data_IF_503394475611
#
_entry.id   IF_503394475611
#
_cell.length_a   1.000
_cell.length_b   1.000
_cell.length_c   1.000
_cell.angle_alpha   90.00
_cell.angle_beta   90.00
_cell.angle_gamma   90.00
#
_symmetry.space_group_name_H-M   'P 1'
#
loop_
_entity.id
_entity.type
_entity.pdbx_description
1 polymer ?
#
# COMPACT_ATOMS: atom_id res chain seq x y z
N UNK A 1 1.05 25.27 -4.70
CA UNK A 1 0.57 25.90 -6.34
C UNK A 1 1.47 27.28 -6.64
N UNK A 2 0.72 28.22 -5.55
CA UNK A 2 1.71 29.69 -6.19
C UNK A 2 3.29 29.59 -5.80
N UNK A 3 3.78 28.87 -5.18
CA UNK A 3 5.29 28.86 -5.52
C UNK A 3 6.09 28.49 -6.41
N UNK A 4 5.38 27.53 -7.44
CA UNK A 4 6.21 26.89 -8.47
C UNK A 4 5.75 27.69 -9.49
N UNK A 5 4.70 29.14 -9.76
CA UNK A 5 4.37 30.12 -10.67
C UNK A 5 5.37 30.43 -11.61
N UNK A 6 5.55 30.12 -13.09
CA UNK A 6 6.76 30.81 -13.57
C UNK A 6 7.45 29.46 -13.67
N UNK A 7 7.61 28.46 -12.87
CA UNK A 7 9.06 27.45 -13.30
C UNK A 7 8.36 26.29 -12.95
N UNK A 8 7.08 25.74 -13.30
CA UNK A 8 6.39 25.04 -12.67
C UNK A 8 4.76 24.80 -13.45
N UNK A 9 4.43 23.67 -14.48
CA UNK A 9 2.92 23.22 -14.60
C UNK A 9 2.25 22.07 -13.82
N UNK A 10 1.25 22.38 -13.12
CA UNK A 10 0.65 21.22 -12.62
C UNK A 10 0.50 20.11 -13.64
N UNK A 11 0.63 19.28 -13.38
CA UNK A 11 0.40 17.57 -14.40
C UNK A 11 -1.16 16.99 -13.80
N UNK A 12 -1.01 17.01 -12.92
CA UNK A 12 -2.22 15.84 -12.19
C UNK A 12 -2.23 16.50 -10.63
N UNK A 13 -3.67 16.25 -9.99
CA UNK A 13 -4.18 16.61 -8.67
C UNK A 13 -4.86 15.45 -8.36
N UNK A 14 -4.79 14.61 -7.14
CA UNK A 14 -5.21 13.32 -6.66
C UNK A 14 -5.88 13.89 -5.12
N UNK A 15 -7.00 14.14 -5.25
CA UNK A 15 -7.39 13.65 -3.46
C UNK A 15 -7.94 12.58 -3.20
N UNK A 16 -7.43 13.02 -1.63
CA UNK A 16 -8.15 11.30 -0.87
C UNK A 16 -8.10 11.71 0.75
N UNK A 17 -8.70 10.64 1.10
CA UNK A 17 -9.04 11.04 2.45
C UNK A 17 -8.45 9.71 3.48
N UNK A 18 -8.70 10.05 4.71
CA UNK A 18 -8.42 8.76 5.50
C UNK A 18 -9.57 8.70 6.42
N UNK A 19 -9.88 7.78 7.65
CA UNK A 19 -10.10 8.06 8.83
C UNK A 19 -10.32 9.50 9.47
N UNK A 20 -10.87 10.20 10.29
CA UNK A 20 -10.54 11.56 11.01
C UNK A 20 -10.27 10.75 12.48
N UNK A 21 -9.52 11.71 13.32
CA UNK A 21 -9.06 11.43 14.41
C UNK A 21 -10.16 11.40 15.18
N UNK A 22 -11.13 12.01 15.12
CA UNK A 22 -12.32 11.70 16.52
C UNK A 22 -13.21 10.47 16.07
N UNK A 23 -13.33 9.98 15.12
CA UNK A 23 -13.95 8.50 14.72
C UNK A 23 -13.38 7.12 15.56
N UNK A 24 -12.15 7.09 15.70
CA UNK A 24 -11.53 6.19 16.39
C UNK A 24 -10.42 6.67 17.30
N UNK A 25 -10.83 6.77 19.07
CA UNK A 25 -10.32 7.05 20.18
C UNK A 25 -9.29 5.96 20.31
N UNK A 26 -9.25 4.56 20.11
CA UNK A 26 -8.06 3.95 19.91
C UNK A 26 -7.30 3.46 18.79
N UNK A 27 -6.59 4.64 17.97
CA UNK A 27 -5.79 4.18 17.12
C UNK A 27 -5.56 2.93 16.41
N UNK A 28 -6.72 2.68 16.15
CA UNK A 28 -6.49 1.15 15.40
C UNK A 28 -6.28 1.18 14.01
N UNK A 29 -5.48 0.25 13.16
CA UNK A 29 -5.76 -0.09 11.69
C UNK A 29 -6.55 0.77 11.09
N UNK A 30 -6.61 1.47 10.17
CA UNK A 30 -7.70 2.04 9.39
C UNK A 30 -8.35 0.98 8.87
N UNK A 31 -9.36 1.61 7.80
CA UNK A 31 -10.28 0.53 6.83
C UNK A 31 -10.78 0.87 5.34
N UNK A 32 -10.25 0.68 4.60
CA UNK A 32 -10.56 1.28 3.15
C UNK A 32 -11.83 0.95 2.73
N UNK A 33 -12.16 1.36 1.18
CA UNK A 33 -13.28 1.38 0.91
C UNK A 33 -13.87 -0.17 0.82
N UNK A 34 -13.19 -1.08 0.88
CA UNK A 34 -13.63 -2.44 0.42
C UNK A 34 -13.92 -3.06 2.31
N UNK A 35 -13.91 -2.08 3.29
CA UNK A 35 -14.08 -2.55 4.73
C UNK A 35 -13.11 -3.24 5.34
N UNK A 36 -11.95 -3.66 4.77
CA UNK A 36 -10.60 -4.30 5.50
C UNK A 36 -10.07 -3.09 6.28
N UNK A 37 -9.35 -3.52 6.77
CA UNK A 37 -8.26 -2.99 7.54
C UNK A 37 -7.02 -2.84 7.13
N UNK A 38 -6.51 -1.69 6.66
CA UNK A 38 -5.30 -1.94 5.77
C UNK A 38 -4.45 -0.93 6.40
N UNK A 39 -3.14 -1.66 6.58
CA UNK A 39 -2.01 -1.18 7.29
C UNK A 39 -1.32 -2.24 8.64
N UNK A 40 -1.88 -3.18 8.85
CA UNK A 40 -1.34 -3.83 9.99
C UNK A 40 -0.34 -4.60 9.63
N UNK A 41 0.30 -4.96 8.68
CA UNK A 41 1.70 -5.86 8.30
C UNK A 41 2.69 -4.22 7.64
N UNK A 42 2.96 -2.86 8.34
CA UNK A 42 3.75 -2.23 7.74
C UNK A 42 5.16 -2.27 8.26
N UNK A 43 6.19 -1.63 7.88
CA UNK A 43 7.60 -1.43 9.01
C UNK A 43 6.95 -0.86 10.13
N UNK A 44 7.69 -0.97 11.12
CA UNK A 44 7.47 -0.04 12.52
C UNK A 44 8.02 1.23 12.08
N UNK A 45 7.34 1.83 12.23
CA UNK A 45 8.48 3.92 11.79
C UNK A 45 8.72 4.00 12.62
N UNK A 46 8.70 3.76 14.23
CA UNK A 46 9.31 3.71 15.55
C UNK A 46 10.89 2.76 15.80
N UNK A 47 11.25 1.96 14.41
CA UNK A 47 11.78 1.00 14.89
C UNK A 47 12.97 1.43 13.73
N UNK A 48 13.72 2.31 14.00
CA UNK A 48 15.02 2.56 13.17
C UNK A 48 15.62 1.61 12.39
N UNK A 49 15.89 0.61 12.89
CA UNK A 49 16.18 -0.98 12.48
C UNK A 49 15.62 -1.39 11.25
N UNK A 50 14.95 -1.28 11.17
CA UNK A 50 13.31 -1.91 10.20
C UNK A 50 13.46 -0.94 9.17
N UNK A 51 13.16 0.41 9.44
CA UNK A 51 13.06 1.42 8.67
C UNK A 51 14.74 1.49 7.43
N UNK A 52 15.85 1.48 8.33
CA UNK A 52 16.70 1.37 7.76
C UNK A 52 16.85 0.38 6.69
N UNK A 53 16.57 -0.78 7.05
CA UNK A 53 16.34 -2.23 6.59
C UNK A 53 15.71 -1.85 5.24
N UNK A 54 14.30 -1.75 5.16
CA UNK A 54 13.48 -1.68 4.22
C UNK A 54 12.95 -0.11 3.57
N UNK A 55 13.11 1.36 3.87
CA UNK A 55 12.47 2.40 3.65
C UNK A 55 13.82 3.35 3.16
N UNK A 56 14.89 3.31 4.00
CA UNK A 56 16.19 4.77 3.53
C UNK A 56 16.86 3.83 2.54
N UNK A 57 17.10 4.71 2.03
CA UNK A 57 18.58 4.31 0.45
C UNK A 57 19.66 4.98 1.62
N UNK A 58 20.52 3.96 1.45
CA UNK A 58 21.86 4.16 2.06
C UNK A 58 23.39 4.06 1.09
N UNK A 59 24.01 4.36 1.09
CA UNK A 59 25.57 4.96 0.85
C UNK A 59 25.46 3.41 -0.29
N UNK A 60 25.80 3.68 -1.84
CA UNK A 60 26.35 2.16 -2.90
C UNK A 60 25.04 1.60 -3.16
N UNK A 61 23.12 2.29 -2.53
CA UNK A 61 22.47 1.46 -2.91
C UNK A 61 22.02 2.16 -4.96
N UNK A 62 22.22 3.43 -4.74
CA UNK A 62 21.71 4.21 -6.16
C UNK A 62 22.43 5.66 -5.65
N UNK A 63 22.63 6.60 -6.34
CA UNK A 63 22.90 8.06 -5.78
C UNK A 63 23.33 8.19 -5.40
N UNK A 64 24.36 9.42 -4.69
CA UNK A 64 24.81 9.68 -3.35
C UNK A 64 23.71 10.90 -2.74
N UNK A 65 23.44 12.02 -3.89
CA UNK A 65 22.38 12.97 -3.52
C UNK A 65 20.85 12.17 -2.79
N UNK A 66 20.71 10.95 -3.17
CA UNK A 66 19.56 10.16 -2.49
C UNK A 66 19.96 9.86 -1.20
N UNK A 67 21.07 9.45 -0.59
CA UNK A 67 21.33 8.71 0.57
C UNK A 67 20.69 9.27 1.81
N UNK A 68 19.88 8.58 2.37
CA UNK A 68 18.69 8.94 3.64
C UNK A 68 17.83 9.88 2.53
N UNK A 69 17.31 9.13 1.46
CA UNK A 69 16.31 9.93 0.98
C UNK A 69 15.23 8.06 0.73
N UNK A 70 14.17 8.40 0.12
CA UNK A 70 13.86 6.50 0.04
C UNK A 70 12.84 7.21 -1.49
N UNK A 71 12.25 6.12 -2.23
CA UNK A 71 11.87 5.45 -3.63
C UNK A 71 9.75 5.79 -3.00
N UNK A 72 9.40 6.66 -3.86
CA UNK A 72 7.76 6.61 -3.72
C UNK A 72 7.27 6.36 -5.09
N UNK A 73 6.34 5.16 -4.64
CA UNK A 73 5.40 4.53 -5.86
C UNK A 73 4.16 5.32 -5.53
N UNK A 74 3.24 5.56 -6.62
CA UNK A 74 1.70 5.97 -6.27
C UNK A 74 1.17 4.84 -7.11
N UNK A 75 0.13 4.63 -7.11
CA UNK A 75 -0.88 3.59 -7.83
C UNK A 75 -2.06 4.29 -7.59
N UNK A 76 -3.26 4.92 -8.49
CA UNK A 76 -4.30 5.60 -8.04
C UNK A 76 -5.02 4.29 -8.92
N UNK A 77 -5.52 3.11 -8.18
CA UNK A 77 -6.25 1.91 -8.36
C UNK A 77 -7.87 1.75 -7.99
N UNK A 78 -8.42 2.03 -8.67
CA UNK A 78 -10.17 1.99 -8.63
C UNK A 78 -10.44 0.58 -8.56
N UNK A 79 -11.40 0.62 -7.41
CA UNK A 79 -12.17 -0.32 -6.80
C UNK A 79 -13.43 -0.32 -7.37
N UNK A 80 -13.94 -1.71 -7.82
CA UNK A 80 -15.52 -1.94 -8.43
C UNK A 80 -16.17 -2.39 -7.01
N UNK A 81 -16.68 -1.64 -6.11
CA UNK A 81 -17.13 -1.96 -4.72
C UNK A 81 -18.57 -2.23 -5.13
N UNK A 82 -19.38 -2.26 -6.42
CA UNK A 82 -20.49 -2.46 -6.34
C UNK A 82 -20.79 -4.31 -6.98
N UNK A 83 -19.66 -4.61 -7.75
CA UNK A 83 -18.97 -5.74 -8.04
C UNK A 83 -18.66 -6.29 -6.17
N UNK A 84 -18.11 -6.00 -5.89
CA UNK A 84 -17.55 -6.43 -4.06
C UNK A 84 -18.68 -6.69 -3.49
N UNK A 85 -19.26 -5.61 -3.26
CA UNK A 85 -20.49 -5.61 -2.08
C UNK A 85 -21.55 -6.93 -2.42
N UNK A 86 -21.61 -7.55 -3.43
CA UNK A 86 -22.75 -8.86 -3.85
C UNK A 86 -21.44 -9.92 -3.94
N UNK A 87 -20.59 -9.97 -3.45
CA UNK A 87 -20.04 -11.04 -3.21
C UNK A 87 -20.04 -11.58 -1.46
N UNK A 88 -20.14 -12.88 -1.39
CA UNK A 88 -20.41 -13.69 -0.02
C UNK A 88 -19.00 -12.76 0.99
N UNK A 89 -19.38 -12.83 1.98
CA UNK A 89 -18.60 -12.83 3.02
C UNK A 89 -17.42 -13.85 2.97
N UNK A 90 -17.44 -14.66 3.17
CA UNK A 90 -16.50 -15.54 3.05
C UNK A 90 -15.57 -15.56 1.95
N UNK A 91 -15.75 -15.18 0.44
CA UNK A 91 -15.49 -14.55 -0.34
C UNK A 91 -14.46 -13.56 -0.30
N UNK A 92 -15.15 -13.04 0.25
CA UNK A 92 -14.43 -11.65 0.46
C UNK A 92 -12.89 -11.73 1.21
N UNK A 93 -13.22 -12.41 2.04
CA UNK A 93 -12.14 -12.46 3.30
C UNK A 93 -11.04 -13.69 2.79
N UNK A 94 -12.03 -14.76 1.71
CA UNK A 94 -10.70 -15.52 1.17
C UNK A 94 -9.23 -15.22 0.04
N UNK A 95 -10.28 -14.02 -0.49
CA UNK A 95 -9.49 -12.89 -1.58
C UNK A 95 -8.53 -12.03 -0.61
N UNK A 96 -9.06 -11.34 0.68
CA UNK A 96 -7.70 -10.82 1.03
C UNK A 96 -6.96 -11.66 1.98
N UNK A 97 -7.44 -12.95 2.58
CA UNK A 97 -6.47 -14.22 3.27
C UNK A 97 -6.64 -13.34 5.25
N UNK A 98 -7.44 -12.54 5.00
CA UNK A 98 -7.67 -11.97 6.48
C UNK A 98 -9.53 -11.62 7.10
N UNK A 99 -9.68 -11.87 7.79
CA UNK A 99 -11.30 -11.53 8.63
C UNK A 99 -11.60 -10.21 8.24
N UNK A 100 -12.53 -9.77 7.89
CA UNK A 100 -12.80 -8.43 7.53
C UNK A 100 -13.07 -7.66 8.61
N UNK A 101 -13.43 -8.35 10.03
CA UNK A 101 -13.82 -7.55 11.14
C UNK A 101 -12.53 -7.34 12.03
N UNK A 102 -12.04 -8.50 12.24
CA UNK A 102 -11.34 -8.60 13.17
C UNK A 102 -9.78 -8.15 12.26
N UNK A 103 -9.09 -7.95 11.27
CA UNK A 103 -8.00 -8.12 10.75
C UNK A 103 -7.40 -8.97 11.15
N UNK A 104 -7.61 -10.37 11.41
CA UNK A 104 -6.80 -11.61 11.32
C UNK A 104 -6.55 -12.16 10.83
N UNK A 105 -5.23 -12.53 10.04
CA UNK A 105 -4.93 -14.12 9.33
C UNK A 105 -6.27 -15.37 9.52
N UNK A 106 -6.69 -15.43 8.20
CA UNK A 106 -7.67 -16.41 8.35
C UNK A 106 -7.49 -17.47 9.43
N UNK A 107 -8.37 -18.31 10.45
CA UNK A 107 -7.89 -19.28 11.15
C UNK A 107 -7.71 -18.98 12.69
N UNK A 108 -7.13 -17.48 12.53
CA UNK A 108 -6.66 -16.65 13.46
C UNK A 108 -7.31 -15.63 14.11
N UNK A 109 -6.94 -15.21 15.49
CA UNK A 109 -8.04 -14.51 16.69
C UNK A 109 -8.03 -12.84 16.16
N UNK A 110 -6.59 -12.16 16.18
CA UNK A 110 -6.06 -11.37 16.49
C UNK A 110 -5.51 -10.94 15.16
N UNK A 111 -5.73 -9.22 15.36
CA UNK A 111 -4.76 -8.69 14.09
C UNK A 111 -3.24 -8.72 13.80
N UNK A 112 -2.54 -8.68 14.57
CA UNK A 112 -1.24 -9.04 14.75
C UNK A 112 -0.61 -10.43 14.76
N UNK A 113 -1.28 -11.45 14.94
CA UNK A 113 -1.12 -13.16 15.04
C UNK A 113 -0.11 -13.31 13.85
N UNK A 114 0.70 -14.11 14.24
CA UNK A 114 1.92 -14.61 13.20
C UNK A 114 1.31 -15.42 12.17
N UNK A 115 1.70 -14.84 10.97
CA UNK A 115 0.76 -15.32 9.79
C UNK A 115 1.79 -16.92 9.46
N UNK A 116 1.21 -17.71 9.57
CA UNK A 116 1.53 -19.12 8.42
C UNK A 116 0.94 -19.50 7.50
N UNK A 117 1.52 -19.42 6.34
CA UNK A 117 0.75 -19.98 4.80
C UNK A 117 1.13 -21.25 4.60
N UNK A 118 1.60 -22.14 5.65
CA UNK A 118 1.63 -23.75 4.83
C UNK A 118 0.28 -23.92 5.81
N UNK A 119 0.00 -23.21 7.19
CA UNK A 119 -1.07 -23.77 7.82
C UNK A 119 -2.00 -24.57 6.93
N UNK A 120 -2.99 -25.68 7.34
CA UNK A 120 -3.92 -26.47 6.61
C UNK A 120 -4.78 -26.99 7.60
N UNK A 121 -6.39 -26.52 7.19
CA UNK A 121 -7.59 -26.80 7.91
C UNK A 121 -7.50 -28.66 8.07
N UNK A 122 -8.47 -29.17 9.12
CA UNK A 122 -9.22 -30.44 9.33
C UNK A 122 -9.23 -31.40 7.61
N UNK A 123 -9.64 -30.49 6.64
CA UNK A 123 -9.57 -30.81 5.42
C UNK A 123 -8.62 -31.21 4.74
N UNK A 124 -7.11 -30.93 5.12
CA UNK A 124 -5.82 -30.59 3.97
C UNK A 124 -5.82 -29.68 3.51
N UNK A 125 -6.98 -28.62 3.35
CA UNK A 125 -6.74 -27.28 2.75
C UNK A 125 -5.86 -26.23 2.91
N UNK A 126 -5.26 -25.68 2.44
CA UNK A 126 -4.77 -24.33 3.00
C UNK A 126 -5.66 -23.39 3.44
N UNK A 127 -5.28 -23.03 4.80
CA UNK A 127 -6.28 -22.36 5.85
C UNK A 127 -6.38 -20.94 5.21
N UNK A 128 -4.90 -20.46 4.31
CA UNK A 128 -5.50 -19.03 4.33
C UNK A 128 -4.88 -19.40 2.43
N UNK A 129 -5.93 -19.07 1.50
CA UNK A 129 -5.50 -19.31 0.10
C UNK A 129 -4.02 -18.92 -0.71
N UNK A 130 -3.69 -19.32 -1.40
CA UNK A 130 -2.46 -19.41 -2.12
C UNK A 130 -2.11 -18.25 -2.52
N UNK A 131 -3.61 -17.96 -3.29
CA UNK A 131 -3.96 -16.53 -4.16
C UNK A 131 -4.74 -15.16 -3.68
N UNK A 132 -4.79 -15.65 -2.51
CA UNK A 132 -5.03 -14.45 -1.29
C UNK A 132 -3.71 -12.95 -1.72
N UNK A 133 -4.93 -12.37 -1.44
CA UNK A 133 -3.95 -10.77 -1.54
C UNK A 133 -2.47 -11.18 -0.59
N UNK A 134 -3.24 -10.84 1.20
CA UNK A 134 -1.70 -10.96 1.50
C UNK A 134 -0.71 -11.97 1.58
N UNK A 135 -1.50 -13.08 1.17
CA UNK A 135 -0.17 -14.20 0.29
C UNK A 135 0.75 -14.03 0.00
N UNK A 136 0.21 -13.55 -2.01
CA UNK A 136 1.03 -12.99 -2.68
C UNK A 136 1.99 -11.62 -2.39
N UNK A 137 0.90 -10.64 -1.63
CA UNK A 137 2.05 -9.84 -1.80
C UNK A 137 3.43 -10.55 0.20
N UNK A 138 2.59 -11.00 0.88
CA UNK A 138 3.88 -11.76 1.65
C UNK A 138 5.13 -11.97 0.74
N UNK A 139 4.48 -13.03 0.36
CA UNK A 139 5.87 -13.83 -0.29
C UNK A 139 6.61 -14.63 0.54
N UNK A 140 8.07 -14.44 -0.06
CA UNK A 140 9.05 -14.72 1.10
C UNK A 140 9.23 -14.40 2.10
N UNK A 141 8.24 -12.82 2.03
CA UNK A 141 8.38 -12.40 3.75
C UNK A 141 9.49 -10.92 3.30
N UNK A 142 10.60 -11.55 2.61
CA UNK A 142 11.79 -10.48 2.77
C UNK A 142 12.03 -9.12 2.02
N UNK A 143 10.75 -9.16 0.84
CA UNK A 143 10.55 -7.85 0.46
C UNK A 143 9.23 -7.20 1.21
N UNK A 144 9.42 -5.78 2.26
CA UNK A 144 8.48 -5.29 2.74
C UNK A 144 8.78 -3.85 1.62
N UNK A 145 7.55 -3.26 2.13
CA UNK A 145 7.56 -1.92 1.82
C UNK A 145 6.58 -1.27 2.93
N UNK A 146 7.08 0.55 2.89
CA UNK A 146 6.00 1.24 4.12
C UNK A 146 4.84 1.67 2.97
N UNK A 147 3.81 1.18 3.25
CA UNK A 147 1.66 1.57 2.72
C UNK A 147 1.65 2.52 3.58
N UNK A 148 1.06 3.43 2.79
CA UNK A 148 0.42 4.94 3.57
C UNK A 148 -0.33 5.54 2.39
N UNK A 149 -1.85 4.96 2.22
CA UNK A 149 -2.78 4.78 0.67
C UNK A 149 -3.93 6.22 1.77
N UNK A 150 -4.19 6.56 0.50
CA UNK A 150 -5.80 7.66 1.00
C UNK A 150 -6.85 6.57 0.13
N UNK A 151 -8.17 6.25 0.45
CA UNK A 151 -9.05 6.34 0.36
C UNK A 151 -9.44 7.92 -1.02
N UNK A 152 -10.04 7.29 -2.05
CA UNK A 152 -10.50 8.62 -2.90
C UNK A 152 -11.72 8.08 -3.99
N UNK A 153 -12.66 9.19 -3.49
CA UNK A 153 -14.16 9.12 -4.25
C UNK A 153 -14.55 10.54 -5.15
N UNK A 154 -14.81 10.19 -6.30
CA UNK A 154 -14.37 11.48 -7.45
C UNK A 154 -15.94 11.18 -7.81
N UNK A 155 -17.00 10.66 -7.66
CA UNK A 155 -18.36 10.37 -7.92
C UNK A 155 -18.22 9.19 -9.23
N UNK A 156 -18.94 9.40 -10.23
CA UNK A 156 -19.68 8.50 -10.93
C UNK A 156 -18.31 8.74 -12.29
N UNK A 157 -18.22 7.68 -12.88
CA UNK A 157 -17.08 7.63 -14.31
C UNK A 157 -18.26 7.45 -15.63
N UNK A 158 -18.43 8.92 -16.15
CA UNK A 158 -19.73 9.05 -16.75
C UNK A 158 -19.66 7.53 -17.99
N UNK A 159 -18.64 7.51 -18.37
CA UNK A 159 -18.15 6.36 -19.50
C UNK A 159 -19.04 5.05 -19.31
N UNK A 160 -18.47 4.27 -18.20
CA UNK A 160 -19.04 2.87 -17.93
C UNK A 160 -20.15 2.92 -16.55
N UNK A 161 -20.35 3.99 -15.66
CA UNK A 161 -21.49 4.32 -15.06
C UNK A 161 -21.07 3.67 -13.82
N UNK A 162 -19.56 2.71 -13.29
CA UNK A 162 -19.07 2.63 -12.41
C UNK A 162 -18.79 3.76 -11.55
N UNK A 163 -18.76 3.78 -9.67
CA UNK A 163 -18.28 4.66 -8.86
C UNK A 163 -16.69 4.49 -8.91
N UNK A 164 -15.99 6.19 -9.68
CA UNK A 164 -15.04 6.49 -9.60
C UNK A 164 -14.23 6.45 -8.00
N UNK A 165 -14.04 5.78 -7.12
CA UNK A 165 -13.54 5.16 -6.10
C UNK A 165 -12.88 4.16 -5.75
N UNK A 166 -11.84 4.49 -4.78
CA UNK A 166 -10.51 3.23 -4.78
C UNK A 166 -9.64 3.69 -3.86
N UNK A 167 -8.58 3.35 -3.62
CA UNK A 167 -7.42 3.99 -3.10
C UNK A 167 -6.32 4.12 -3.99
N UNK A 168 -5.91 5.78 -3.57
CA UNK A 168 -4.64 6.03 -3.59
C UNK A 168 -3.40 5.58 -2.84
N UNK A 169 -3.15 4.54 -3.85
CA UNK A 169 -1.55 3.87 -2.94
C UNK A 169 -0.71 4.39 -3.53
N UNK A 170 0.39 4.05 -2.11
CA UNK A 170 1.54 5.19 -2.06
C UNK A 170 2.15 3.95 -0.81
N UNK A 171 3.39 3.98 -1.46
CA UNK A 171 4.32 3.04 -0.54
C UNK A 171 5.97 3.65 -0.67
N UNK A 172 6.29 3.22 0.55
CA UNK A 172 7.96 3.70 0.36
C UNK A 172 9.05 2.51 0.33
N UNK A 173 9.75 2.78 -0.35
CA UNK A 173 10.68 1.25 -0.18
C UNK A 173 12.22 2.10 -0.42
N UNK A 174 13.54 1.43 0.06
CA UNK A 174 15.00 1.85 -0.06
C UNK A 174 15.23 1.42 -2.16
N UNK A 175 14.50 0.27 -2.41
CA UNK A 175 14.75 -0.24 -3.30
C UNK A 175 13.56 -0.91 -4.45
N UNK A 176 13.06 -0.06 -5.30
CA UNK A 176 11.36 -0.46 -6.38
C UNK A 176 11.87 -1.68 -6.67
N UNK A 177 12.99 -2.37 -7.54
CA UNK A 177 13.38 -3.22 -8.12
C UNK A 177 13.32 -4.66 -7.06
N UNK A 178 13.76 -4.53 -6.01
CA UNK A 178 13.55 -5.51 -5.23
C UNK A 178 12.50 -5.95 -4.18
N UNK A 179 12.01 -4.70 -4.15
CA UNK A 179 10.68 -4.46 -3.09
C UNK A 179 9.45 -4.53 -3.99
N UNK A 180 9.37 -3.12 -4.45
CA UNK A 180 7.52 -2.99 -5.37
C UNK A 180 7.76 -3.98 -6.66
N UNK A 181 8.40 -3.94 -7.15
CA UNK A 181 8.19 -4.55 -8.55
C UNK A 181 7.95 -5.84 -8.49
N UNK A 182 8.78 -6.49 -7.87
CA UNK A 182 8.67 -8.28 -7.41
C UNK A 182 6.85 -8.35 -6.72
N UNK A 183 6.77 -8.01 -5.97
CA UNK A 183 5.82 -7.67 -5.13
C UNK A 183 4.51 -7.84 -6.14
N UNK A 184 4.47 -6.53 -7.12
CA UNK A 184 3.08 -6.43 -8.44
C UNK A 184 3.49 -7.37 -9.06
N UNK A 185 4.51 -8.21 -9.62
CA UNK A 185 4.55 -8.53 -10.49
C UNK A 185 3.65 -10.12 -9.82
N UNK A 186 3.97 -10.75 -8.96
CA UNK A 186 3.01 -11.36 -7.94
C UNK A 186 1.72 -11.55 -8.06
N UNK A 187 1.36 -10.17 -7.80
CA UNK A 187 0.19 -9.75 -7.68
C UNK A 187 -0.65 -9.66 -8.80
N UNK A 188 -0.05 -9.52 -9.72
CA UNK A 188 -0.91 -9.06 -11.45
C UNK A 188 -1.09 -10.65 -12.25
N UNK A 189 -0.18 -11.17 -11.49
CA UNK A 189 -0.15 -12.85 -12.17
C UNK A 189 -1.44 -13.84 -11.63
N UNK A 190 -1.42 -14.08 -10.34
CA UNK A 190 -2.01 -14.62 -9.75
C UNK A 190 -3.45 -13.89 -8.21
N UNK A 191 -3.53 -12.89 -7.84
CA UNK A 191 -4.04 -12.11 -7.19
C UNK A 191 -5.61 -12.21 -7.61
N UNK A 192 -6.18 -13.10 -6.52
CA UNK A 192 -7.70 -13.08 -6.84
C UNK A 192 -8.35 -11.29 -6.58
N UNK A 193 -7.84 -10.46 -6.07
CA UNK A 193 -8.30 -9.40 -5.73
C UNK A 193 -8.43 -8.45 -7.25
N UNK A 194 -7.45 -8.55 -8.23
CA UNK A 194 -7.57 -8.15 -9.11
C UNK A 194 -9.07 -8.08 -10.50
N UNK A 195 -9.61 -9.07 -9.55
CA UNK A 195 -11.50 -9.24 -10.33
C UNK A 195 -11.96 -8.00 -9.80
N UNK A 196 -11.70 -7.11 -8.71
CA UNK A 196 -12.35 -6.40 -8.17
C UNK A 196 -11.87 -4.68 -8.17
N UNK A 197 -10.19 -5.14 -8.85
CA UNK A 197 -9.77 -3.54 -8.97
C UNK A 197 -8.83 -3.76 -10.11
N UNK A 198 -8.56 -1.68 -10.46
CA UNK A 198 -8.09 -1.74 -11.73
C UNK A 198 -6.90 -0.75 -11.32
N UNK A 199 -5.72 -0.99 -11.96
CA UNK A 199 -5.22 0.45 -11.97
C UNK A 199 -5.29 1.54 -12.91
N UNK A 200 -5.10 2.47 -13.14
CA UNK A 200 -5.66 3.72 -13.78
C UNK A 200 -4.94 4.63 -13.82
N UNK A 201 -3.59 4.62 -12.98
CA UNK A 201 -2.54 5.68 -12.66
C UNK A 201 -1.35 5.36 -11.99
N UNK A 202 -0.13 5.76 -12.64
CA UNK A 202 1.20 5.48 -11.82
C UNK A 202 2.27 6.39 -11.85
N UNK A 203 2.88 6.46 -10.99
CA UNK A 203 3.85 7.20 -10.67
C UNK A 203 4.89 6.67 -9.80
N UNK A 204 6.25 7.35 -10.62
CA UNK A 204 7.06 7.00 -9.06
C UNK A 204 8.60 8.27 -9.34
N UNK A 205 8.28 8.49 -7.67
CA UNK A 205 9.86 9.69 -7.62
C UNK A 205 10.63 9.08 -6.58
N UNK A 206 11.76 9.36 -6.54
CA UNK A 206 12.97 9.85 -5.59
C UNK A 206 12.54 10.86 -4.49
N UNK A 207 12.22 10.58 -3.65
CA UNK A 207 11.88 11.10 -1.92
C UNK A 207 13.61 11.89 -1.52
N UNK A 208 13.81 12.84 -1.72
CA UNK A 208 14.97 13.56 -1.13
C UNK A 208 15.37 13.51 0.32
N UNK A 209 16.21 13.33 0.43
CA UNK A 209 16.76 13.25 2.81
C UNK A 209 16.24 14.57 3.33
N UNK A 210 16.16 14.20 3.89
CA UNK A 210 15.34 15.48 5.15
C UNK A 210 16.63 16.62 4.96
N UNK A 211 16.46 17.53 5.75
CA UNK A 211 17.34 18.88 5.64
C UNK A 211 17.86 19.22 6.79
N UNK A 212 19.27 19.79 6.67
CA UNK A 212 20.50 20.37 8.02
C UNK A 212 20.21 21.71 7.56
N UNK A 213 20.07 22.06 9.41
CA UNK A 213 20.32 23.53 9.43
C UNK A 213 21.32 24.28 8.33
N UNK A 214 20.77 25.20 8.10
CA UNK A 214 21.24 26.07 6.63
C UNK A 214 20.97 25.86 5.35
N UNK A 215 20.47 24.14 5.02
CA UNK A 215 20.47 23.86 3.68
C UNK A 215 19.04 23.62 3.07
N UNK A 216 18.72 23.05 2.27
CA UNK A 216 17.25 22.97 1.62
C UNK A 216 17.04 21.74 1.06
N UNK A 217 15.83 21.50 0.79
CA UNK A 217 15.49 20.35 0.47
C UNK A 217 15.56 19.86 -0.95
N UNK A 218 17.01 18.87 -1.44
CA UNK A 218 17.47 18.94 -3.02
C UNK A 218 18.81 19.34 -2.72
N UNK A 219 19.24 20.11 -1.42
CA UNK A 219 20.68 20.49 -1.91
C UNK A 219 21.65 19.42 -2.34
N UNK A 220 21.38 18.23 -1.74
CA UNK A 220 22.46 17.31 -2.17
C UNK A 220 22.87 17.12 -3.44
N UNK A 221 21.81 17.33 -4.05
CA UNK A 221 21.28 17.00 -5.93
C UNK A 221 21.48 18.56 -6.40
N UNK A 222 21.02 19.52 -5.62
CA UNK A 222 21.19 20.98 -6.43
C UNK A 222 22.44 21.54 -5.92
N UNK A 223 22.90 21.06 -5.51
CA UNK A 223 23.99 22.22 -4.46
C UNK A 223 25.29 22.09 -4.49
#
# INVERSE_FOLDING_TARGET
>A
VRIGRGKTIIHWAQTGFQRTKQADSKKTTPRNLFGFKDGTVNPDTNDASEMNQHVWVKAGDGPDWLVGGRYMVVRRIQMYIEVWDRTILKEQENTFGRHRDSGAPLGMKNEFDRVDLEAKDSNGNLTIPENSHMSLARGDGKAKILRRPYSYADGMDPKTGSFNAGLLFICFQRSPSKQFIPIQERLAKNDKLNEYIVHRGSAMFACLPGVKKGGYIGDSLFG
#
